data_IF_692206163403
#
_entry.id   IF_692206163403
#
_cell.length_a   1.000
_cell.length_b   1.000
_cell.length_c   1.000
_cell.angle_alpha   90.00
_cell.angle_beta   90.00
_cell.angle_gamma   90.00
#
_symmetry.space_group_name_H-M   'P 1'
#
loop_
_entity.id
_entity.type
_entity.pdbx_description
1 polymer ?
#
# COMPACT_ATOMS: atom_id res chain seq x y z
N UNK A 1 -6.97 5.46 15.42
CA UNK A 1 -6.55 4.15 15.48
C UNK A 1 -7.68 3.38 15.10
N UNK A 2 -7.49 3.41 13.70
CA UNK A 2 -9.31 3.12 13.32
C UNK A 2 -8.83 3.05 11.64
N UNK A 3 -7.96 1.91 11.67
CA UNK A 3 -7.49 1.57 9.83
C UNK A 3 -8.66 -0.01 10.35
N UNK A 4 -9.59 0.38 8.89
CA UNK A 4 -10.49 -0.99 8.21
C UNK A 4 -10.50 -1.39 7.27
N UNK A 5 -10.55 -2.10 6.26
CA UNK A 5 -10.78 -2.36 4.96
C UNK A 5 -11.53 -3.37 4.58
N UNK A 6 -12.33 -3.91 3.72
CA UNK A 6 -13.10 -4.41 3.29
C UNK A 6 -11.90 -6.30 2.87
N UNK A 7 -12.13 -7.24 3.13
CA UNK A 7 -11.40 -8.43 3.90
C UNK A 7 -11.41 -8.74 1.89
N UNK A 8 -10.45 -9.03 1.29
CA UNK A 8 -9.69 -9.32 -0.17
C UNK A 8 -9.26 -10.45 0.27
N UNK A 9 -9.13 -11.54 -0.52
CA UNK A 9 -8.03 -12.31 -0.78
C UNK A 9 -6.48 -11.54 -0.95
N UNK A 10 -5.58 -12.24 -0.55
CA UNK A 10 -4.03 -11.81 -0.57
C UNK A 10 -3.80 -9.93 -0.67
N UNK A 11 -4.11 -9.38 0.52
CA UNK A 11 -4.06 -7.80 0.66
C UNK A 11 -2.76 -7.47 1.34
N UNK A 12 -1.83 -6.78 0.16
CA UNK A 12 -0.86 -6.32 0.08
C UNK A 12 -0.55 -4.76 0.56
N UNK A 13 0.67 -4.56 1.78
CA UNK A 13 0.92 -2.79 1.82
C UNK A 13 1.46 -2.54 0.97
N UNK A 14 1.37 -1.70 -0.11
CA UNK A 14 2.45 -1.07 -0.94
C UNK A 14 3.23 0.59 -0.45
N UNK A 15 3.70 0.72 -0.74
CA UNK A 15 4.81 2.28 -0.35
C UNK A 15 4.69 2.56 -2.24
N UNK A 16 4.10 3.86 -2.52
CA UNK A 16 4.04 4.71 -3.73
C UNK A 16 4.96 5.66 -4.02
N UNK A 17 5.45 6.14 -4.45
CA UNK A 17 5.78 7.47 -4.82
C UNK A 17 4.70 8.60 -5.78
N UNK A 18 3.94 7.81 -5.82
CA UNK A 18 2.25 8.55 -6.37
C UNK A 18 1.50 8.76 -5.43
N UNK A 19 1.12 10.02 -5.16
CA UNK A 19 0.32 10.70 -4.22
C UNK A 19 -1.36 9.87 -4.17
N UNK A 20 -2.10 9.68 -5.13
CA UNK A 20 -2.91 9.27 -4.89
C UNK A 20 -3.34 8.06 -6.77
N UNK A 21 -2.71 7.02 -6.54
CA UNK A 21 -2.45 6.15 -7.66
C UNK A 21 -4.21 5.62 -8.06
N UNK A 22 -4.35 6.28 -9.36
CA UNK A 22 -6.20 6.01 -9.66
C UNK A 22 -6.42 4.31 -10.36
N UNK A 23 -4.74 3.92 -10.42
CA UNK A 23 -5.19 2.28 -10.94
C UNK A 23 -3.99 1.61 -10.86
N UNK A 24 -4.23 0.42 -10.99
CA UNK A 24 -3.38 -0.76 -10.65
C UNK A 24 -2.29 -0.63 -12.02
N UNK A 25 -2.20 0.00 -13.29
CA UNK A 25 -1.53 -0.14 -14.41
C UNK A 25 -0.35 1.06 -13.92
N UNK A 26 -0.88 2.68 -13.52
CA UNK A 26 -0.62 3.49 -12.98
C UNK A 26 0.73 2.74 -11.84
N UNK A 27 0.22 2.43 -10.72
CA UNK A 27 0.65 2.00 -9.43
C UNK A 27 1.91 1.02 -9.88
N UNK A 28 1.82 0.09 -10.97
CA UNK A 28 2.57 -0.95 -11.37
C UNK A 28 3.90 -0.06 -12.47
N UNK A 29 3.61 1.18 -13.02
CA UNK A 29 4.52 1.73 -13.87
C UNK A 29 5.46 2.96 -13.18
N UNK A 30 5.47 2.63 -12.10
CA UNK A 30 6.32 3.38 -10.94
C UNK A 30 7.12 2.14 -9.85
N UNK A 31 8.10 2.98 -9.61
CA UNK A 31 9.00 2.11 -8.31
C UNK A 31 8.01 1.84 -7.48
N UNK A 32 7.27 0.75 -6.36
CA UNK A 32 7.01 0.46 -5.05
C UNK A 32 7.25 -0.40 -4.53
N UNK A 33 7.49 -0.23 -3.21
CA UNK A 33 7.96 -0.82 -1.96
C UNK A 33 6.67 -2.01 -1.73
N UNK A 34 6.69 -3.33 -1.87
CA UNK A 34 5.72 -4.09 -1.40
C UNK A 34 6.74 -4.27 0.34
N UNK A 35 5.89 -3.93 1.04
CA UNK A 35 5.99 -4.06 2.46
C UNK A 35 5.24 -6.07 3.37
N UNK A 36 4.76 -6.53 1.93
CA UNK A 36 4.45 -7.52 2.29
C UNK A 36 2.25 -7.47 2.89
N UNK A 37 2.19 -9.05 2.86
CA UNK A 37 0.91 -9.15 2.98
C UNK A 37 0.11 -8.46 4.47
N UNK A 38 -0.90 -7.80 4.20
CA UNK A 38 -1.75 -7.49 5.17
C UNK A 38 -2.12 -7.85 6.62
N UNK A 39 -1.53 -8.07 7.85
CA UNK A 39 -1.80 -8.52 8.95
C UNK A 39 -2.96 -9.04 9.49
N UNK A 40 -3.95 -8.13 8.90
CA UNK A 40 -5.38 -8.28 9.43
C UNK A 40 -5.86 -6.97 8.82
N UNK A 41 -7.30 -6.70 8.82
CA UNK A 41 -8.44 -6.35 8.79
C UNK A 41 -8.83 -5.00 9.04
N UNK A 42 -8.11 -5.20 10.16
CA UNK A 42 -9.00 -3.79 11.79
C UNK A 42 -7.53 -3.94 12.24
N UNK A 43 -7.27 -2.32 12.61
CA UNK A 43 -6.35 -2.26 13.79
C UNK A 43 -5.45 -1.63 13.53
N UNK A 44 -4.11 -1.74 14.51
CA UNK A 44 -2.54 -0.64 13.94
C UNK A 44 -1.63 -2.00 13.38
N UNK A 45 -1.38 -1.24 12.23
CA UNK A 45 -0.36 -2.40 11.52
C UNK A 45 0.88 -1.74 11.43
N UNK A 46 2.03 -2.46 11.84
CA UNK A 46 3.38 -2.03 11.67
C UNK A 46 4.26 -2.80 10.36
N UNK A 47 5.18 -2.42 9.90
CA UNK A 47 5.58 -2.88 8.99
C UNK A 47 7.29 -2.40 9.27
N UNK A 48 7.75 -3.27 8.50
CA UNK A 48 9.31 -2.62 8.61
C UNK A 48 9.59 -2.22 7.32
N UNK A 49 10.25 -0.71 6.94
CA UNK A 49 10.63 -0.02 5.65
C UNK A 49 11.86 -0.16 5.30
N UNK A 50 12.24 -0.91 4.64
CA UNK A 50 13.65 -1.05 4.10
C UNK A 50 14.64 -0.05 3.89
N UNK A 51 16.00 -0.59 4.62
CA UNK A 51 16.62 0.91 5.22
C UNK A 51 17.24 1.88 3.88
N UNK A 52 16.71 0.99 2.57
CA UNK A 52 17.23 1.71 1.22
C UNK A 52 16.05 2.69 0.39
N UNK A 53 14.74 2.88 1.06
CA UNK A 53 13.63 3.45 0.96
C UNK A 53 13.96 5.02 1.35
N UNK A 54 14.14 5.79 0.21
CA UNK A 54 13.73 7.38 0.76
C UNK A 54 12.30 7.34 1.19
N UNK A 55 12.50 7.65 2.14
CA UNK A 55 10.97 7.67 2.55
C UNK A 55 10.12 9.02 2.24
N UNK A 56 11.40 10.12 2.08
CA UNK A 56 10.66 11.44 1.58
C UNK A 56 10.11 11.38 0.30
N UNK A 57 10.23 10.41 -0.61
CA UNK A 57 9.68 10.10 -2.24
C UNK A 57 8.52 9.61 -2.26
N UNK A 58 8.50 9.28 -0.76
CA UNK A 58 7.03 8.84 -1.31
C UNK A 58 5.62 9.16 -0.55
N UNK A 59 4.22 9.29 -1.39
CA UNK A 59 3.44 9.63 -1.73
C UNK A 59 2.09 9.14 -1.07
N UNK A 60 2.56 7.88 -1.01
CA UNK A 60 1.29 7.30 -0.44
C UNK A 60 1.51 5.64 0.23
N UNK A 61 0.75 5.19 0.98
CA UNK A 61 0.50 4.08 0.96
C UNK A 61 -1.03 3.09 0.40
N UNK A 62 -0.32 2.46 -0.29
CA UNK A 62 -1.85 1.77 -0.97
C UNK A 62 -1.70 0.39 -0.48
N UNK A 63 -3.53 -0.23 -0.11
CA UNK A 63 -3.85 -1.83 0.11
C UNK A 63 -4.06 -2.31 -1.27
N UNK A 64 -3.46 -3.33 -1.48
CA UNK A 64 -2.82 -3.54 -3.20
C UNK A 64 -3.92 -5.62 -2.68
N UNK A 65 -4.89 -5.86 -3.50
CA UNK A 65 -4.99 -6.75 -4.41
C UNK A 65 -4.15 -7.45 -4.92
N UNK A 66 -3.47 -8.54 -4.58
CA UNK A 66 -2.19 -9.02 -5.71
C UNK A 66 -3.01 -10.14 -6.96
N UNK A 67 -4.13 -10.63 -6.48
CA UNK A 67 -4.44 -12.22 -7.64
C UNK A 67 -5.65 -11.44 -8.49
N UNK A 68 -6.09 -10.03 -7.89
CA UNK A 68 -7.37 -9.51 -8.78
C UNK A 68 -6.70 -7.74 -9.69
N UNK A 69 -5.45 -7.70 -9.10
CA UNK A 69 -4.73 -6.50 -9.28
C UNK A 69 -5.34 -5.12 -9.42
N UNK A 70 -6.04 -4.99 -8.10
CA UNK A 70 -7.05 -3.85 -7.46
C UNK A 70 -6.45 -3.45 -6.49
N UNK A 71 -6.71 -2.22 -6.57
CA UNK A 71 -6.32 -0.84 -5.05
C UNK A 71 -7.59 -1.16 -4.46
N UNK A 72 -7.61 -1.95 -3.16
CA UNK A 72 -8.61 -1.27 -2.08
C UNK A 72 -9.05 -0.11 -1.06
N UNK A 73 -7.84 0.46 -0.79
CA UNK A 73 -7.68 1.94 -0.47
C UNK A 73 -6.41 2.40 -0.59
N UNK A 74 -5.66 3.78 -0.97
CA UNK A 74 -5.34 4.38 -0.41
C UNK A 74 -5.17 5.72 0.45
N UNK A 75 -4.31 6.12 1.44
CA UNK A 75 -3.98 6.66 2.10
C UNK A 75 -2.75 7.48 1.51
N UNK A 76 -2.70 9.46 1.60
CA UNK A 76 -1.84 10.02 0.98
C UNK A 76 -0.78 10.19 2.03
N UNK A 77 0.77 10.15 2.32
CA UNK A 77 1.51 10.49 3.16
C UNK A 77 1.64 11.79 3.21
N UNK A 78 2.06 12.54 4.77
CA UNK A 78 1.68 14.32 4.94
C UNK A 78 2.66 14.75 5.81
#
# INVERSE_FOLDING_TARGET
EDFEVTNGPDLHVILSPVDSPNSSEELRAVDYVDLGELKGNVGNQNYEIPADVDIDSIGSVVIYCVPFHVIFATANVS
#
